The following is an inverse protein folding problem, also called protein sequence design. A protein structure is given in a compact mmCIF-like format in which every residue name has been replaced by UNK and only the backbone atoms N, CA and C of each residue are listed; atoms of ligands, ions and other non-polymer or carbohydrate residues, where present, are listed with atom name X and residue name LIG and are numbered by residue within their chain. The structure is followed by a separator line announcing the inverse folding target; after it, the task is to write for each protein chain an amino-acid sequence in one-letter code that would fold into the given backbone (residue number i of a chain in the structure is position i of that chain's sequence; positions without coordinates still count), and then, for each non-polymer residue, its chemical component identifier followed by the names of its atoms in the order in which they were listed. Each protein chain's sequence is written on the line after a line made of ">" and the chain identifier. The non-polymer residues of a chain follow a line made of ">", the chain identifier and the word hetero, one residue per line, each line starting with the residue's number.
data_IF_006545050119
#
_entry.id   IF_006545050119
#
_cell.length_a   1.000
_cell.length_b   1.000
_cell.length_c   1.000
_cell.angle_alpha   90.00
_cell.angle_beta   90.00
_cell.angle_gamma   90.00
#
_symmetry.space_group_name_H-M   'P 1'
#
loop_
_entity.id
_entity.type
_entity.pdbx_description
1 polymer ?
#
# COMPACT_ATOMS: atom_id res chain seq x y z
N UNK A 1 25.32 4.89 -14.06
CA UNK A 1 24.28 5.05 -13.11
C UNK A 1 23.40 3.52 -12.45
N UNK A 2 24.08 3.23 -11.63
CA UNK A 2 23.24 1.57 -11.27
C UNK A 2 21.60 1.80 -10.44
N UNK A 3 21.02 1.89 -11.50
CA UNK A 3 19.47 2.15 -10.91
C UNK A 3 19.05 0.03 -10.47
N UNK A 4 17.87 0.61 -8.75
CA UNK A 4 17.69 -0.57 -8.10
C UNK A 4 16.49 -0.37 -8.24
N UNK A 5 15.74 -1.01 -7.89
CA UNK A 5 14.18 -1.27 -7.07
C UNK A 5 14.43 -2.29 -6.16
N UNK A 6 13.43 -1.50 -5.06
CA UNK A 6 13.70 -2.55 -3.66
C UNK A 6 11.80 -2.85 -3.88
N UNK A 7 11.54 -3.72 -3.86
CA UNK A 7 10.30 -4.71 -3.41
C UNK A 7 9.78 -4.64 -1.98
N UNK A 8 9.11 -4.28 -1.63
CA UNK A 8 9.15 -4.32 0.44
C UNK A 8 7.70 -4.79 0.01
N UNK A 9 7.98 -6.61 0.74
CA UNK A 9 6.18 -6.96 0.95
C UNK A 9 5.40 -6.97 1.72
N UNK A 10 4.37 -8.03 1.77
CA UNK A 10 3.67 -7.60 3.54
C UNK A 10 4.44 -7.90 4.89
N UNK A 11 5.31 -8.61 4.70
CA UNK A 11 6.54 -8.73 6.13
C UNK A 11 6.93 -7.82 6.40
N UNK A 12 7.47 -6.57 5.52
CA UNK A 12 8.73 -5.55 5.56
C UNK A 12 8.10 -4.90 6.25
N UNK A 13 6.52 -4.94 6.76
CA UNK A 13 5.31 -4.00 7.70
C UNK A 13 5.15 -4.42 8.84
N UNK A 14 4.37 -5.50 8.73
CA UNK A 14 3.67 -6.04 10.04
C UNK A 14 2.20 -5.50 9.75
N UNK A 15 1.50 -5.96 11.08
CA UNK A 15 0.23 -5.49 11.40
C UNK A 15 -0.49 -3.87 11.91
N UNK A 16 0.22 -4.06 13.06
CA UNK A 16 0.36 -2.54 13.98
C UNK A 16 1.11 -1.91 13.50
N UNK A 17 1.01 -0.30 13.68
CA UNK A 17 1.97 0.10 13.78
C UNK A 17 3.13 0.49 14.39
N UNK A 18 3.07 0.30 15.88
CA UNK A 18 4.74 -0.06 16.75
C UNK A 18 5.33 -1.08 16.06
N UNK A 19 4.86 -2.30 15.14
CA UNK A 19 5.64 -2.98 14.53
C UNK A 19 6.14 -2.12 13.03
N UNK A 20 5.29 -1.99 12.14
CA UNK A 20 5.15 -1.41 11.64
C UNK A 20 6.87 -0.17 11.50
N UNK A 21 6.57 0.44 12.49
CA UNK A 21 8.21 1.34 12.70
C UNK A 21 9.13 0.53 13.19
N UNK A 22 8.87 -0.54 13.85
CA UNK A 22 10.01 -2.04 14.57
C UNK A 22 10.87 -2.51 12.70
N UNK A 23 9.72 -2.37 12.12
CA UNK A 23 10.31 -2.80 10.94
C UNK A 23 10.68 -2.45 9.62
N UNK A 24 9.98 -1.11 9.51
CA UNK A 24 10.68 0.00 8.50
C UNK A 24 11.90 0.47 8.88
N UNK A 25 12.34 0.62 10.63
CA UNK A 25 13.64 1.04 11.10
C UNK A 25 14.93 0.12 10.49
N UNK A 26 14.16 -1.34 10.49
CA UNK A 26 15.60 -2.13 9.61
C UNK A 26 15.46 -2.09 8.40
N UNK A 27 14.33 -1.61 7.26
CA UNK A 27 14.21 -1.79 5.99
C UNK A 27 15.36 -0.45 5.28
N UNK A 28 15.14 0.42 6.17
CA UNK A 28 15.87 1.48 6.02
C UNK A 28 17.49 1.92 6.23
N UNK A 29 17.40 0.50 7.04
CA UNK A 29 18.88 0.33 7.42
C UNK A 29 19.70 0.00 5.83
N UNK A 30 19.04 -1.28 5.23
CA UNK A 30 19.68 -1.55 4.13
C UNK A 30 19.41 -0.65 2.81
N UNK A 31 18.15 0.02 2.61
CA UNK A 31 18.05 0.90 1.51
C UNK A 31 19.23 2.11 2.06
N UNK A 32 19.85 2.15 2.87
CA UNK A 32 20.69 2.95 3.19
C UNK A 32 21.98 2.94 2.59
N UNK A 33 22.34 1.25 2.96
CA UNK A 33 23.55 0.58 2.53
C UNK A 33 23.40 0.71 0.60
N UNK A 34 22.46 0.74 0.18
CA UNK A 34 22.16 0.90 -1.36
C UNK A 34 22.59 2.03 -1.50
N UNK A 35 21.99 3.23 -1.01
CA UNK A 35 22.56 4.32 -1.14
C UNK A 35 24.08 4.98 -1.04
N UNK A 36 24.79 4.51 0.04
CA UNK A 36 25.93 4.44 0.85
C UNK A 36 26.74 3.95 -0.84
N UNK A 37 26.22 3.09 -1.48
CA UNK A 37 27.07 2.27 -2.33
C UNK A 37 26.49 3.02 -3.51
N UNK A 38 26.13 3.75 -3.36
CA UNK A 38 26.20 4.65 -4.92
C UNK A 38 24.75 4.34 -6.08
N UNK A 39 23.97 3.58 -5.25
CA UNK A 39 22.75 3.27 -5.92
C UNK A 39 21.78 4.13 -6.09
N UNK A 40 20.86 4.51 -7.06
CA UNK A 40 19.55 5.07 -7.02
C UNK A 40 18.51 4.36 -7.15
N UNK A 41 17.92 4.46 -5.59
CA UNK A 41 16.63 3.04 -5.48
C UNK A 41 15.49 3.83 -5.17
N UNK A 42 14.60 2.98 -6.12
CA UNK A 42 13.19 2.85 -6.12
C UNK A 42 12.83 2.01 -5.34
N UNK A 43 11.67 2.19 -4.46
CA UNK A 43 11.18 1.61 -3.25
C UNK A 43 9.48 1.06 -3.69
N UNK A 44 9.33 0.00 -4.10
CA UNK A 44 8.05 -0.03 -4.04
C UNK A 44 6.97 -1.06 -3.22
N UNK A 45 6.24 -1.12 -2.54
CA UNK A 45 5.67 -1.78 -1.48
C UNK A 45 4.33 -2.01 -1.46
N UNK A 46 3.97 -3.33 -0.60
CA UNK A 46 2.72 -3.74 -1.06
C UNK A 46 2.12 -3.16 0.48
N UNK A 47 0.99 -2.85 0.46
CA UNK A 47 -0.33 -1.97 1.25
C UNK A 47 -1.50 -3.13 2.25
N UNK A 48 -1.19 -4.07 2.25
CA UNK A 48 -1.81 -5.10 3.01
C UNK A 48 -1.23 -5.32 4.36
N UNK A 49 -1.75 -5.51 5.71
CA UNK A 49 -2.56 -5.23 6.03
C UNK A 49 -3.77 -3.50 6.37
N UNK A 50 -2.31 -3.03 5.98
CA UNK A 50 -3.07 -0.99 6.08
C UNK A 50 -4.15 -0.52 5.26
N UNK A 51 -3.91 -1.21 4.02
CA UNK A 51 -5.37 -0.65 3.37
C UNK A 51 -6.37 -0.91 3.90
N UNK A 52 -6.69 -2.37 4.49
CA UNK A 52 -8.32 -2.74 5.15
C UNK A 52 -7.91 -2.38 6.38
N UNK A 53 -7.24 -2.26 7.27
CA UNK A 53 -7.21 -1.28 8.54
C UNK A 53 -7.54 0.42 8.26
N UNK A 54 -7.65 0.82 6.76
CA UNK A 54 -7.94 2.31 6.73
C UNK A 54 -9.33 2.46 6.46
N UNK A 55 -9.78 1.29 5.49
CA UNK A 55 -11.24 0.69 4.67
C UNK A 55 -12.21 0.68 6.24
N UNK A 56 -11.63 -0.35 6.74
CA UNK A 56 -12.57 -0.50 8.24
C UNK A 56 -12.52 1.12 9.18
N UNK A 57 -11.49 1.65 9.06
CA UNK A 57 -11.68 2.92 9.92
C UNK A 57 -12.79 3.99 9.25
N UNK A 58 -12.32 3.98 8.14
CA UNK A 58 -13.21 4.95 7.17
C UNK A 58 -14.70 4.48 7.38
N UNK A 59 -14.93 3.23 6.88
CA UNK A 59 -16.12 2.57 7.12
C UNK A 59 -17.05 3.06 8.42
N UNK A 60 -16.63 2.60 9.58
CA UNK A 60 -17.11 2.75 11.02
C UNK A 60 -17.11 4.04 11.36
N UNK A 61 -16.39 4.93 10.93
CA UNK A 61 -16.52 6.24 11.06
C UNK A 61 -18.17 6.96 10.26
N UNK A 62 -18.48 6.48 8.98
CA UNK A 62 -19.36 7.10 8.35
C UNK A 62 -20.31 6.50 8.44
N UNK A 63 -20.31 5.52 9.77
CA UNK A 63 -21.82 4.49 10.41
C UNK A 63 -21.49 5.15 11.40
N UNK A 64 -20.81 5.85 12.62
CA UNK A 64 -21.21 7.00 13.46
C UNK A 64 -21.74 8.17 13.24
N UNK A 65 -21.46 9.00 11.79
CA UNK A 65 -22.03 10.01 11.41
C UNK A 65 -22.13 10.02 10.05
N UNK A 66 -23.31 10.05 9.76
CA UNK A 66 -23.99 10.01 8.05
C UNK A 66 -24.02 11.20 7.53
N UNK A 67 -23.11 12.18 7.83
CA UNK A 67 -22.39 13.08 7.08
C UNK A 67 -21.28 12.36 6.18
N UNK A 68 -20.79 11.92 6.49
CA UNK A 68 -19.37 10.78 6.06
C UNK A 68 -20.05 9.92 5.32
N UNK A 69 -18.88 9.52 3.65
CA UNK A 69 -19.57 8.37 3.34
C UNK A 69 -18.20 7.73 3.16
N UNK A 70 -18.87 6.19 2.62
CA UNK A 70 -17.77 5.28 2.47
C UNK A 70 -16.71 5.57 2.01
N UNK A 71 -15.63 5.79 1.93
CA UNK A 71 -14.17 5.49 0.77
C UNK A 71 -13.83 4.56 -0.05
N UNK A 72 -13.89 5.06 -1.11
CA UNK A 72 -13.83 3.79 -1.86
C UNK A 72 -12.50 3.25 -2.00
N UNK A 73 -12.40 2.00 -2.39
CA UNK A 73 -11.31 1.29 -1.96
C UNK A 73 -9.67 1.96 -2.55
N UNK A 74 -10.12 2.71 -3.77
CA UNK A 74 -8.80 2.88 -4.82
C UNK A 74 -8.35 4.41 -3.43
N UNK A 75 -9.06 5.80 -3.25
CA UNK A 75 -9.22 6.26 -1.64
C UNK A 75 -7.88 5.81 -0.49
N UNK A 76 -8.90 4.46 -0.16
CA UNK A 76 -7.84 3.84 0.80
C UNK A 76 -6.74 3.50 0.47
N UNK A 77 -6.54 3.14 -0.66
CA UNK A 77 -5.22 2.40 -1.27
C UNK A 77 -4.25 4.12 -1.08
N UNK A 78 -4.62 4.49 -1.59
CA UNK A 78 -3.78 6.05 -1.54
C UNK A 78 -3.52 6.61 -0.56
N UNK A 79 -4.17 6.50 0.27
CA UNK A 79 -4.19 6.69 2.25
C UNK A 79 -3.03 5.58 2.41
N UNK A 80 -3.23 4.55 2.19
CA UNK A 80 -1.90 3.71 2.65
C UNK A 80 -0.59 3.90 1.85
N UNK A 81 -0.31 4.54 1.03
CA UNK A 81 0.74 5.26 0.35
C UNK A 81 1.18 6.10 1.00
N UNK A 82 0.14 6.80 1.62
CA UNK A 82 1.28 7.93 2.40
C UNK A 82 1.42 7.45 4.25
N UNK A 83 0.05 6.82 4.67
CA UNK A 83 0.77 6.13 5.98
C UNK A 83 1.90 5.24 5.73
N UNK A 84 2.39 4.54 4.37
CA UNK A 84 3.47 3.71 4.70
C UNK A 84 4.44 3.85 4.38
N UNK A 85 4.34 5.39 3.20
CA UNK A 85 5.56 6.37 2.51
C UNK A 85 6.37 7.24 3.47
N UNK A 86 5.06 7.48 4.19
CA UNK A 86 5.81 8.88 5.26
C UNK A 86 6.96 8.37 5.98
N UNK A 87 6.53 7.53 6.61
CA UNK A 87 7.17 6.38 7.71
C UNK A 87 8.23 5.77 6.72
N UNK A 88 8.39 5.48 5.85
CA UNK A 88 9.67 4.97 4.67
C UNK A 88 10.55 6.57 5.13
N UNK A 89 10.08 7.29 3.87
CA UNK A 89 10.93 8.45 4.00
C UNK A 89 11.42 9.17 4.98
N UNK A 90 10.82 8.99 6.70
CA UNK A 90 11.30 9.88 7.30
C UNK A 90 12.46 8.72 7.90
N UNK A 91 12.29 7.20 8.17
CA UNK A 91 12.69 6.53 8.65
C UNK A 91 14.08 6.32 7.83
N UNK A 92 14.26 6.06 6.32
CA UNK A 92 15.35 6.48 5.02
C UNK A 92 16.05 7.45 5.54
N UNK A 93 15.62 8.47 5.71
CA UNK A 93 16.21 10.15 5.54
C UNK A 93 16.96 10.09 7.00
N UNK A 94 16.44 9.40 8.49
CA UNK A 94 17.25 9.71 9.40
C UNK A 94 18.20 8.71 9.43
N UNK A 95 18.59 7.49 8.64
CA UNK A 95 19.42 6.52 8.90
C UNK A 95 20.38 7.36 7.97
N UNK A 96 19.93 7.60 6.58
CA UNK A 96 21.20 8.75 5.74
C UNK A 96 21.94 9.93 6.28
N UNK A 97 21.02 10.56 7.28
CA UNK A 97 21.73 11.32 8.24
C UNK A 97 22.73 11.44 9.49
N UNK A 98 22.41 10.21 9.56
CA UNK A 98 23.19 9.41 10.95
C UNK A 98 24.27 9.04 10.35
N UNK A 99 24.57 8.62 8.36
CA UNK A 99 25.61 8.60 8.21
C UNK A 99 26.08 9.56 7.35
N UNK A 100 25.79 10.47 8.05
CA UNK A 100 26.24 11.77 7.23
C UNK A 100 26.13 11.99 5.75
N UNK A 101 25.39 11.62 4.86
CA UNK A 101 24.65 11.56 3.60
C UNK A 101 23.54 12.18 3.45
N UNK A 102 23.15 13.30 2.94
CA UNK A 102 22.33 14.49 2.86
C UNK A 102 21.62 14.28 1.76
N UNK A 103 20.70 12.97 1.19
CA UNK A 103 19.94 13.27 0.15
C UNK A 103 18.29 13.01 0.68
N UNK A 104 17.64 13.85 -0.26
CA UNK A 104 16.13 13.60 -0.32
C UNK A 104 15.58 12.74 -0.52
N UNK A 105 14.52 12.33 0.06
CA UNK A 105 13.64 10.99 -0.19
C UNK A 105 12.02 11.44 -0.06
N UNK A 106 11.57 11.06 -1.64
CA UNK A 106 10.10 11.86 -1.49
C UNK A 106 8.95 10.62 -1.11
N UNK A 107 7.78 10.54 -1.60
CA UNK A 107 6.98 9.29 -1.69
C UNK A 107 5.94 10.27 -3.03
N UNK A 108 5.71 9.07 -3.56
CA UNK A 108 5.22 10.33 -4.89
C UNK A 108 4.01 8.91 -4.64
N UNK A 109 2.81 9.67 -4.73
CA UNK A 109 1.32 8.84 -4.77
C UNK A 109 1.35 8.49 -6.19
N UNK A 110 0.95 7.05 -6.50
CA UNK A 110 0.89 6.29 -7.87
C UNK A 110 -0.02 5.40 -8.31
N UNK A 111 -0.94 5.62 -9.22
CA UNK A 111 -2.03 5.26 -10.22
C UNK A 111 -1.39 4.09 -11.25
N UNK A 112 -2.24 3.02 -11.10
CA UNK A 112 -1.51 1.86 -11.72
C UNK A 112 -3.30 1.35 -12.69
N UNK A 113 -2.11 1.58 -14.35
CA UNK A 113 -3.67 1.42 -15.14
C UNK A 113 -3.65 0.11 -15.50
N UNK A 114 -5.07 -0.13 -15.86
CA UNK A 114 -5.57 -1.28 -15.92
C UNK A 114 -6.23 -1.67 -17.09
N UNK A 115 -6.82 -2.28 -17.98
CA UNK A 115 -7.90 -2.82 -19.11
C UNK A 115 -9.03 -3.33 -18.34
N UNK A 116 -9.98 -1.98 -18.53
CA UNK A 116 -11.07 -2.08 -17.86
C UNK A 116 -11.81 -3.47 -18.97
N UNK A 117 -11.62 -3.94 -19.82
CA UNK A 117 -12.12 -5.09 -19.81
C UNK A 117 -11.21 -6.34 -19.83
N UNK A 118 -10.62 -6.22 -18.69
CA UNK A 118 -9.61 -7.28 -18.11
C UNK A 118 -10.83 -8.34 -17.34
N UNK A 119 -10.51 -9.46 -17.71
CA UNK A 119 -11.55 -10.89 -17.33
C UNK A 119 -11.43 -11.16 -15.59
N UNK A 120 -10.58 -10.34 -15.13
CA UNK A 120 -10.39 -10.37 -13.57
C UNK A 120 -11.52 -9.79 -12.62
N UNK A 121 -12.29 -8.89 -13.62
CA UNK A 121 -13.37 -8.37 -12.61
C UNK A 121 -14.63 -8.98 -12.95
N UNK A 122 -13.98 -9.68 -13.56
CA UNK A 122 -15.33 -10.74 -13.14
C UNK A 122 -14.90 -11.83 -12.60
N UNK A 123 -14.00 -12.36 -12.29
CA UNK A 123 -13.46 -13.17 -11.60
C UNK A 123 -12.43 -12.66 -9.75
N UNK A 124 -12.87 -12.48 -9.57
CA UNK A 124 -11.88 -11.96 -8.16
C UNK A 124 -11.86 -13.04 -7.59
N UNK A 125 -10.46 -12.71 -7.25
CA UNK A 125 -9.33 -13.16 -6.60
C UNK A 125 -8.75 -12.90 -5.04
N UNK A 126 -8.56 -11.45 -4.92
CA UNK A 126 -7.55 -10.97 -3.89
C UNK A 126 -8.89 -10.45 -3.03
N UNK A 127 -8.11 -11.81 -1.51
CA UNK A 127 -8.57 -11.18 -0.64
C UNK A 127 -8.18 -9.95 0.38
N UNK A 128 -9.10 -9.67 0.91
CA UNK A 128 -8.87 -8.23 1.48
C UNK A 128 -9.47 -8.06 3.33
N UNK A 129 -9.46 -7.33 3.48
CA UNK A 129 -10.08 -6.60 4.95
C UNK A 129 -9.78 -8.08 6.38
N UNK A 130 -10.73 -7.65 6.98
CA UNK A 130 -11.17 -8.84 8.26
C UNK A 130 -11.84 -9.34 8.05
N UNK A 131 -12.05 -10.81 9.11
CA UNK A 131 -13.09 -11.65 8.76
C UNK A 131 -14.41 -11.54 9.37
N UNK A 132 -15.31 -11.77 8.53
CA UNK A 132 -16.95 -11.10 9.00
C UNK A 132 -17.49 -12.36 9.48
N UNK A 133 -18.51 -11.80 10.12
CA UNK A 133 -19.89 -13.16 10.09
C UNK A 133 -20.74 -13.34 8.71
N UNK A 134 -21.20 -14.39 8.75
CA UNK A 134 -22.15 -14.45 8.02
C UNK A 134 -23.34 -13.51 7.43
N UNK A 135 -23.85 -13.19 9.01
CA UNK A 135 -24.61 -11.79 8.21
C UNK A 135 -24.21 -10.51 7.34
N UNK A 136 -22.58 -10.28 8.25
CA UNK A 136 -21.85 -9.09 7.63
C UNK A 136 -21.37 -9.58 6.21
N UNK A 137 -21.13 -10.70 5.59
CA UNK A 137 -21.54 -11.00 4.86
C UNK A 137 -21.80 -10.92 3.85
N UNK A 138 -23.47 -11.41 3.75
CA UNK A 138 -24.89 -11.26 3.24
C UNK A 138 -24.73 -9.72 3.03
N UNK A 139 -24.47 -8.99 3.75
CA UNK A 139 -24.68 -7.86 3.65
C UNK A 139 -24.09 -6.70 3.04
N UNK A 140 -22.94 -7.49 2.92
CA UNK A 140 -21.45 -7.06 1.55
C UNK A 140 -22.05 -7.22 -0.02
N UNK A 141 -22.61 -8.62 0.26
CA UNK A 141 -23.25 -8.87 -1.12
C UNK A 141 -24.45 -8.27 -1.47
N UNK A 142 -25.12 -8.11 -0.73
CA UNK A 142 -26.53 -7.26 -1.08
C UNK A 142 -25.79 -5.98 -1.61
N UNK A 143 -24.51 -5.46 -1.62
CA UNK A 143 -24.32 -4.14 -2.08
C UNK A 143 -23.41 -4.33 -3.41
N UNK A 144 -23.35 -5.89 -4.02
CA UNK A 144 -22.83 -5.96 -5.36
C UNK A 144 -21.55 -6.42 -4.90
N UNK A 145 -21.11 -6.75 -3.70
CA UNK A 145 -19.54 -7.09 -3.17
C UNK A 145 -19.32 -8.24 -3.17
N UNK A 146 -18.25 -8.87 -3.64
CA UNK A 146 -18.18 -10.76 -3.69
C UNK A 146 -17.00 -10.62 -1.88
N UNK A 147 -17.49 -12.07 -1.74
CA UNK A 147 -17.01 -12.41 -0.49
C UNK A 147 -16.80 -14.11 -0.88
N UNK A 148 -15.89 -14.48 0.30
CA UNK A 148 -15.61 -16.09 0.30
C UNK A 148 -15.77 -16.84 1.75
N UNK A 149 -15.82 -17.95 1.54
CA UNK A 149 -16.30 -18.40 3.09
C UNK A 149 -14.69 -19.01 3.52
N UNK A 150 -13.72 -18.48 4.14
CA UNK A 150 -12.68 -19.48 5.27
C UNK A 150 -13.18 -20.35 6.49
N UNK A 151 -11.83 -21.03 6.49
CA UNK A 151 -12.37 -21.59 8.49
C UNK A 151 -12.37 -20.62 9.32
N UNK A 152 -11.95 -19.41 9.00
CA UNK A 152 -12.37 -18.47 9.87
C UNK A 152 -13.62 -17.47 10.11
N UNK A 153 -14.25 -17.99 9.25
CA UNK A 153 -15.20 -16.37 8.54
C UNK A 153 -15.43 -16.15 7.15
N UNK A 154 -15.74 -15.21 6.83
CA UNK A 154 -16.14 -14.71 5.61
C UNK A 154 -14.92 -13.58 5.41
N UNK A 155 -14.56 -13.80 3.98
CA UNK A 155 -13.58 -12.51 4.00
C UNK A 155 -14.24 -12.03 2.33
N UNK A 156 -13.83 -10.54 2.26
CA UNK A 156 -14.07 -9.91 1.06
C UNK A 156 -12.71 -10.13 0.20
N UNK A 157 -13.55 -10.54 -1.32
CA UNK A 157 -12.37 -10.48 -2.59
C UNK A 157 -12.58 -9.59 -3.48
N UNK A 158 -11.66 -8.87 -4.33
CA UNK A 158 -11.70 -7.97 -5.19
C UNK A 158 -11.16 -8.77 -5.98
N UNK A 159 -11.51 -7.92 -7.20
CA UNK A 159 -10.75 -8.41 -8.35
C UNK A 159 -8.94 -7.65 -8.79
N UNK A 160 -8.29 -8.36 -9.36
CA UNK A 160 -6.76 -8.19 -9.40
C UNK A 160 -6.50 -8.55 -10.83
N UNK A 161 -6.82 -7.13 -11.61
CA UNK A 161 -6.57 -7.27 -12.93
C UNK A 161 -4.98 -6.71 -13.49
N UNK A 162 -4.55 -7.03 -14.05
CA UNK A 162 -3.43 -7.31 -14.62
C UNK A 162 -2.98 -5.76 -14.89
N UNK A 163 -1.73 -5.12 -14.23
CA UNK A 163 -0.93 -3.96 -14.68
C UNK A 163 -0.44 -3.98 -15.78
N UNK A 164 -0.59 -2.55 -16.09
CA UNK A 164 -0.13 -2.03 -17.40
C UNK A 164 1.05 -1.06 -17.41
N UNK A 165 0.25 -0.28 -16.84
CA UNK A 165 1.30 1.18 -16.71
C UNK A 165 1.39 1.81 -14.79
N UNK A 166 1.84 2.87 -14.80
CA UNK A 166 2.08 3.23 -13.87
C UNK A 166 1.99 5.22 -14.25
N UNK A 167 0.92 5.56 -13.90
CA UNK A 167 0.34 7.47 -14.82
C UNK A 167 1.56 8.25 -14.20
N UNK A 168 2.48 8.21 -13.22
CA UNK A 168 3.18 8.59 -12.36
C UNK A 168 4.33 8.37 -13.18
N UNK A 169 4.77 7.25 -14.07
CA UNK A 169 5.86 7.27 -14.15
C UNK A 169 7.43 8.23 -14.77
N UNK A 170 7.15 9.40 -15.22
CA UNK A 170 7.88 10.55 -15.80
C UNK A 170 7.88 10.66 -14.66
N UNK A 171 7.49 11.22 -13.43
CA UNK A 171 7.56 12.04 -11.95
C UNK A 171 8.80 10.87 -11.44
N UNK A 172 8.65 9.55 -11.96
CA UNK A 172 9.79 8.72 -11.02
C UNK A 172 11.14 9.08 -11.78
N UNK A 173 10.74 9.41 -13.17
CA UNK A 173 12.12 9.22 -13.94
C UNK A 173 12.65 10.52 -13.35
N UNK A 174 11.96 11.68 -13.61
CA UNK A 174 12.42 12.80 -13.16
C UNK A 174 13.50 13.00 -11.77
N UNK A 175 12.85 12.68 -11.16
CA UNK A 175 13.00 12.13 -9.43
C UNK A 175 14.74 11.83 -9.47
N UNK A 176 14.34 10.24 -10.27
CA UNK A 176 15.70 9.18 -9.88
C UNK A 176 17.39 10.05 -10.92
N UNK A 177 16.75 11.16 -12.19
CA UNK A 177 17.41 11.61 -12.63
C UNK A 177 17.83 12.91 -12.06
N UNK A 178 17.41 13.50 -11.02
CA UNK A 178 17.88 14.38 -10.65
C UNK A 178 18.48 14.19 -8.75
N UNK A 179 18.71 12.77 -9.35
CA UNK A 179 19.46 12.29 -7.97
C UNK A 179 19.02 12.10 -6.79
#
# INVERSE_FOLDING_TARGET
>A
NNKIVVALGRNAFGETFPEQKANVAKAARAIADLVEAKYQVVITHSNGPQVGMIQTAMTEFARLDSKYTVAPMSLCSAMSQGYIGYDLQNAIRTELLNRGIYKTVSTIITQVKVDPFDRAFNNPTKIIGRYMTKEEAEAEEAKGNYVVEEEKGYRRIIAAPKPMDIYEIDAVRALLDAG
#
